data_IF_271426030068
#
_entry.id   IF_271426030068
#
_cell.length_a   1.000
_cell.length_b   1.000
_cell.length_c   1.000
_cell.angle_alpha   90.00
_cell.angle_beta   90.00
_cell.angle_gamma   90.00
#
_symmetry.space_group_name_H-M   'P 1'
#
loop_
_entity.id
_entity.type
_entity.pdbx_description
1 polymer ?
#
# COMPACT_ATOMS: atom_id res chain seq x y z
N UNK A 1 -28.77 14.26 -18.79
CA UNK A 1 -27.84 13.35 -19.56
C UNK A 1 -27.89 12.10 -18.76
N UNK A 2 -28.49 11.04 -18.96
CA UNK A 2 -28.46 9.72 -18.53
C UNK A 2 -26.67 9.34 -18.96
N UNK A 3 -26.17 8.37 -17.61
CA UNK A 3 -24.72 8.30 -17.76
C UNK A 3 -24.81 6.94 -18.61
N UNK A 4 -23.35 6.92 -18.66
CA UNK A 4 -22.96 5.37 -19.32
C UNK A 4 -23.58 4.27 -18.94
N UNK A 5 -23.86 3.36 -19.72
CA UNK A 5 -25.11 1.63 -19.23
C UNK A 5 -23.58 1.35 -19.13
N UNK A 6 -23.97 -0.12 -17.99
CA UNK A 6 -23.63 -0.79 -17.91
C UNK A 6 -22.83 -1.56 -18.64
N UNK A 7 -23.04 -2.12 -19.68
CA UNK A 7 -22.39 -2.58 -20.71
C UNK A 7 -20.93 -1.85 -21.49
N UNK A 8 -21.30 -0.17 -21.58
CA UNK A 8 -20.26 0.85 -21.72
C UNK A 8 -19.56 0.41 -20.76
N UNK A 9 -19.71 0.75 -19.27
CA UNK A 9 -18.50 0.29 -18.11
C UNK A 9 -17.76 -1.30 -18.61
N UNK A 10 -18.73 -1.58 -18.53
CA UNK A 10 -17.56 -3.27 -18.74
C UNK A 10 -16.37 -2.97 -20.12
N UNK A 11 -17.03 -2.78 -21.29
CA UNK A 11 -15.84 -2.23 -22.33
C UNK A 11 -15.19 -1.22 -21.84
N UNK A 12 -15.81 -0.11 -21.13
CA UNK A 12 -14.30 0.80 -20.65
C UNK A 12 -13.39 -0.03 -19.24
N UNK A 13 -14.18 -0.88 -18.71
CA UNK A 13 -13.44 -1.40 -17.45
C UNK A 13 -12.20 -2.09 -18.08
N UNK A 14 -12.68 -3.17 -19.09
CA UNK A 14 -11.61 -4.33 -19.90
C UNK A 14 -10.69 -3.57 -20.60
N UNK A 15 -10.93 -2.78 -20.79
CA UNK A 15 -9.99 -1.24 -22.03
C UNK A 15 -8.90 -1.05 -20.83
N UNK A 16 -9.23 -0.57 -19.97
CA UNK A 16 -8.26 0.51 -19.22
C UNK A 16 -8.08 -0.14 -18.03
N UNK A 17 -8.19 -1.73 -18.04
CA UNK A 17 -7.69 -2.76 -17.08
C UNK A 17 -6.87 -3.66 -17.69
N UNK A 18 -6.68 -3.79 -19.38
CA UNK A 18 -5.74 -4.63 -19.78
C UNK A 18 -6.53 -6.09 -19.72
N UNK A 19 -7.89 -6.08 -19.46
CA UNK A 19 -8.33 -7.27 -18.84
C UNK A 19 -9.41 -7.73 -20.56
N UNK A 20 -9.29 -9.08 -20.58
CA UNK A 20 -10.45 -9.70 -21.74
C UNK A 20 -11.65 -10.37 -21.12
N UNK A 21 -11.90 -10.81 -19.86
CA UNK A 21 -13.01 -11.06 -19.46
C UNK A 21 -13.31 -10.57 -17.87
N UNK A 22 -14.74 -10.08 -17.41
CA UNK A 22 -14.84 -9.41 -15.82
C UNK A 22 -16.29 -10.40 -15.49
N UNK A 23 -15.77 -11.26 -14.83
CA UNK A 23 -16.38 -12.19 -14.61
C UNK A 23 -16.12 -12.43 -12.78
N UNK A 24 -17.21 -13.47 -12.33
CA UNK A 24 -16.82 -14.01 -10.74
C UNK A 24 -18.10 -14.78 -10.54
N UNK A 25 -17.89 -15.59 -9.85
CA UNK A 25 -19.00 -16.56 -9.40
C UNK A 25 -19.93 -15.64 -8.56
N UNK A 26 -19.41 -15.19 -7.42
CA UNK A 26 -20.10 -14.29 -6.18
C UNK A 26 -20.69 -12.54 -6.96
N UNK A 27 -20.87 -12.54 -7.84
CA UNK A 27 -21.20 -11.53 -8.45
C UNK A 27 -21.71 -11.68 -9.93
N UNK A 28 -22.68 -11.56 -9.81
CA UNK A 28 -23.66 -12.81 -11.11
C UNK A 28 -24.38 -11.35 -12.16
N UNK A 29 -24.80 -9.86 -11.62
CA UNK A 29 -24.64 -8.97 -12.81
C UNK A 29 -23.68 -8.17 -12.61
N UNK A 30 -22.41 -8.61 -13.35
CA UNK A 30 -21.83 -7.70 -13.72
C UNK A 30 -21.89 -6.30 -14.34
N UNK A 31 -22.91 -6.23 -15.10
CA UNK A 31 -22.93 -4.85 -15.52
C UNK A 31 -23.33 -3.57 -14.56
N UNK A 32 -24.88 -4.18 -13.72
CA UNK A 32 -25.41 -2.92 -12.84
C UNK A 32 -24.59 -3.06 -11.71
N UNK A 33 -23.57 -4.10 -11.06
CA UNK A 33 -22.84 -3.40 -10.72
C UNK A 33 -21.75 -2.85 -10.80
N UNK A 34 -20.98 -2.80 -12.07
CA UNK A 34 -20.23 -1.32 -12.10
C UNK A 34 -21.11 0.06 -12.11
N UNK A 35 -22.11 -0.12 -12.61
CA UNK A 35 -22.79 0.95 -12.87
C UNK A 35 -23.34 1.48 -11.17
N UNK A 36 -23.43 0.78 -10.28
CA UNK A 36 -23.45 0.96 -8.60
C UNK A 36 -21.91 1.69 -8.06
N UNK A 37 -21.13 0.53 -8.53
CA UNK A 37 -19.62 1.02 -7.62
C UNK A 37 -19.63 2.30 -8.65
N UNK A 38 -19.49 3.13 -9.85
CA UNK A 38 -19.48 3.88 -10.93
C UNK A 38 -20.10 4.87 -9.93
N UNK A 39 -21.16 4.87 -9.97
CA UNK A 39 -22.40 6.19 -9.63
C UNK A 39 -21.93 6.17 -7.81
N UNK A 40 -21.57 5.02 -7.15
CA UNK A 40 -20.86 5.87 -5.48
C UNK A 40 -19.96 6.37 -5.83
N UNK A 41 -18.60 6.07 -6.53
CA UNK A 41 -17.41 6.47 -6.26
C UNK A 41 -17.51 8.34 -7.10
N UNK A 42 -18.55 8.23 -8.18
CA UNK A 42 -18.74 9.69 -8.62
C UNK A 42 -19.37 10.69 -7.53
N UNK A 43 -20.25 10.05 -6.62
CA UNK A 43 -21.18 10.92 -5.96
C UNK A 43 -19.97 11.18 -5.17
N UNK A 44 -19.16 10.58 -4.59
CA UNK A 44 -18.24 11.12 -3.52
C UNK A 44 -17.02 11.72 -4.13
N UNK A 45 -16.74 12.05 -5.17
CA UNK A 45 -15.88 12.98 -5.85
C UNK A 45 -15.66 14.71 -5.27
N UNK A 46 -14.45 15.02 -4.58
CA UNK A 46 -14.64 15.94 -4.11
C UNK A 46 -13.56 16.68 -5.03
N UNK A 47 -13.91 18.42 -5.54
CA UNK A 47 -12.89 19.07 -5.90
C UNK A 47 -11.76 19.59 -4.77
N UNK A 48 -12.21 19.02 -3.44
CA UNK A 48 -11.13 19.95 -2.14
C UNK A 48 -10.40 18.95 -1.48
N UNK A 49 -9.02 19.71 -1.41
CA UNK A 49 -8.13 18.96 -0.39
C UNK A 49 -8.09 18.18 0.39
N UNK A 50 -9.14 19.71 1.43
CA UNK A 50 -9.52 19.87 2.78
C UNK A 50 -9.94 18.60 3.40
N UNK A 51 -11.14 17.90 2.67
CA UNK A 51 -11.99 17.44 2.87
C UNK A 51 -12.06 15.50 1.92
N UNK A 52 -10.90 15.76 1.21
CA UNK A 52 -10.46 14.21 0.40
C UNK A 52 -9.47 13.82 2.08
N UNK A 53 -10.52 12.13 1.65
CA UNK A 53 -9.47 11.21 2.20
C UNK A 53 -9.30 10.19 1.21
N UNK A 54 -9.38 10.21 0.34
CA UNK A 54 -8.61 9.13 -0.67
C UNK A 54 -8.56 9.64 -1.89
N UNK A 55 -7.62 9.12 -2.53
CA UNK A 55 -6.98 9.72 -4.35
C UNK A 55 -6.99 8.63 -4.89
N UNK A 56 -6.78 9.06 -6.46
CA UNK A 56 -6.81 7.86 -7.90
C UNK A 56 -4.89 7.73 -7.52
N UNK A 57 -4.29 6.62 -7.63
CA UNK A 57 -2.98 6.74 -7.59
C UNK A 57 -2.17 7.78 -8.74
N UNK A 58 -1.15 8.60 -9.04
CA UNK A 58 -1.21 9.54 -10.04
C UNK A 58 -1.85 9.94 -11.25
N UNK A 59 -3.51 10.33 -10.51
CA UNK A 59 -4.41 10.69 -11.07
C UNK A 59 -4.77 10.32 -12.32
N UNK A 60 -4.21 8.53 -11.98
CA UNK A 60 -4.87 8.08 -13.29
C UNK A 60 -6.20 8.15 -14.02
N UNK A 61 -6.75 8.12 -15.06
CA UNK A 61 -7.73 8.17 -15.38
C UNK A 61 -8.35 6.47 -15.79
N UNK A 62 -9.33 6.62 -14.83
CA UNK A 62 -9.59 5.60 -14.22
C UNK A 62 -11.47 5.18 -14.91
N UNK A 63 -11.48 3.76 -15.09
CA UNK A 63 -12.93 3.35 -16.36
C UNK A 63 -14.42 4.07 -15.37
N UNK A 64 -14.03 4.47 -14.65
CA UNK A 64 -15.73 5.24 -13.43
C UNK A 64 -15.37 6.74 -13.82
N UNK A 65 -14.04 7.20 -13.97
CA UNK A 65 -14.15 9.01 -14.24
C UNK A 65 -14.97 9.17 -15.19
N UNK A 66 -15.46 10.60 -15.02
CA UNK A 66 -15.45 11.45 -16.25
C UNK A 66 -14.78 12.12 -16.36
N UNK A 67 -14.96 12.92 -17.53
CA UNK A 67 -13.96 14.10 -18.32
C UNK A 67 -13.62 15.04 -17.37
N UNK A 68 -13.96 15.65 -16.55
CA UNK A 68 -13.46 16.26 -15.77
C UNK A 68 -13.06 16.23 -13.91
N UNK A 69 -12.74 14.86 -14.32
CA UNK A 69 -12.59 14.42 -12.44
C UNK A 69 -11.70 15.30 -11.89
N UNK A 70 -11.73 15.33 -10.44
CA UNK A 70 -10.79 15.25 -9.58
C UNK A 70 -9.70 14.44 -9.20
N UNK A 71 -10.09 13.25 -9.28
CA UNK A 71 -9.23 11.88 -8.81
C UNK A 71 -8.79 12.35 -7.36
N UNK A 72 -9.93 12.58 -6.42
CA UNK A 72 -10.02 12.63 -5.06
C UNK A 72 -11.55 12.63 -5.02
N UNK A 73 -11.09 11.34 -3.69
CA UNK A 73 -12.54 11.43 -3.14
C UNK A 73 -12.89 11.57 -1.58
N UNK A 74 -14.18 11.86 -1.24
CA UNK A 74 -14.40 12.12 0.17
C UNK A 74 -15.16 11.12 0.94
N UNK A 75 -14.91 10.35 1.18
CA UNK A 75 -15.36 9.08 2.01
C UNK A 75 -14.59 8.90 3.03
N UNK A 76 -15.26 9.07 4.62
CA UNK A 76 -15.00 9.36 6.15
C UNK A 76 -16.01 8.18 6.76
N UNK A 77 -17.55 8.58 6.48
CA UNK A 77 -18.26 8.17 7.54
C UNK A 77 -18.30 6.75 7.17
N UNK A 78 -18.55 5.84 8.40
CA UNK A 78 -17.93 4.39 8.91
C UNK A 78 -18.76 3.52 7.60
N UNK A 79 -20.55 3.68 6.91
CA UNK A 79 -21.44 3.47 6.67
C UNK A 79 -20.56 3.22 4.88
N UNK A 80 -20.46 5.17 4.05
CA UNK A 80 -19.72 5.02 3.34
C UNK A 80 -18.36 4.40 2.86
N UNK A 81 -17.60 4.01 4.01
CA UNK A 81 -16.14 3.99 4.30
C UNK A 81 -16.34 2.24 4.14
N UNK A 82 -17.38 1.68 4.95
CA UNK A 82 -17.42 -0.23 4.37
C UNK A 82 -17.93 -0.10 3.30
N UNK A 83 -18.77 0.58 2.62
CA UNK A 83 -19.40 0.28 1.35
C UNK A 83 -18.59 0.49 0.16
N UNK A 84 -17.33 1.43 0.52
CA UNK A 84 -16.13 1.91 -0.13
C UNK A 84 -15.50 0.76 -0.29
N UNK A 85 -14.82 -0.09 1.06
CA UNK A 85 -14.39 -1.20 1.14
C UNK A 85 -15.28 -2.69 0.98
N UNK A 86 -16.12 -2.73 0.53
CA UNK A 86 -16.95 -3.83 -0.02
C UNK A 86 -16.67 -3.42 -1.55
N UNK A 87 -16.70 -2.53 -1.72
CA UNK A 87 -16.62 -1.64 -3.33
C UNK A 87 -15.23 -2.85 -4.33
N UNK A 88 -13.92 -2.27 -3.47
CA UNK A 88 -12.74 -2.52 -3.50
C UNK A 88 -12.71 -4.36 -3.40
N UNK A 89 -13.20 -4.98 -2.87
CA UNK A 89 -13.34 -6.40 -2.97
C UNK A 89 -13.53 -6.83 -4.12
N UNK A 90 -15.14 -6.54 -4.11
CA UNK A 90 -15.75 -6.83 -5.45
C UNK A 90 -15.33 -6.65 -6.94
N UNK A 91 -14.06 -5.56 -7.26
CA UNK A 91 -13.93 -4.98 -8.14
C UNK A 91 -12.18 -5.73 -8.12
N UNK A 92 -11.56 -6.32 -7.32
CA UNK A 92 -10.45 -7.06 -6.99
C UNK A 92 -10.89 -8.49 -7.61
N UNK A 93 -12.02 -8.87 -7.02
CA UNK A 93 -12.79 -10.09 -7.89
C UNK A 93 -13.11 -10.75 -8.84
N UNK A 94 -13.65 -9.16 -9.71
CA UNK A 94 -13.42 -9.33 -10.58
C UNK A 94 -12.87 -9.18 -12.27
N UNK A 95 -11.53 -9.11 -11.08
CA UNK A 95 -9.98 -8.75 -11.92
C UNK A 95 -9.62 -7.39 -12.09
N UNK A 96 -10.31 -6.38 -12.02
CA UNK A 96 -10.25 -5.03 -12.31
C UNK A 96 -10.24 -3.75 -10.75
N UNK A 97 -8.90 -4.66 -10.26
CA UNK A 97 -9.01 -3.71 -9.14
C UNK A 97 -8.78 -2.37 -9.32
N UNK A 98 -9.53 -1.39 -8.08
CA UNK A 98 -8.87 0.11 -8.06
C UNK A 98 -7.76 0.78 -7.85
N UNK A 99 -7.59 1.72 -8.36
CA UNK A 99 -6.00 2.30 -8.07
C UNK A 99 -6.51 3.08 -7.22
N UNK A 100 -7.14 2.71 -5.83
CA UNK A 100 -6.77 3.90 -4.89
C UNK A 100 -5.86 4.29 -3.83
N UNK A 101 -5.60 5.30 -3.20
CA UNK A 101 -4.70 5.69 -2.44
C UNK A 101 -5.67 6.23 -1.33
N UNK A 102 -5.50 5.88 0.30
CA UNK A 102 -5.23 6.66 1.30
C UNK A 102 -5.10 7.96 1.32
N UNK A 103 -5.50 8.63 1.64
CA UNK A 103 -4.79 10.38 2.48
C UNK A 103 -4.53 9.67 3.84
N UNK A 104 -3.11 10.18 4.18
CA UNK A 104 -2.34 10.56 5.74
C UNK A 104 -3.27 10.72 6.67
N UNK A 105 -3.42 10.61 7.73
CA UNK A 105 -3.94 11.50 8.71
C UNK A 105 -2.91 11.63 9.34
N UNK A 106 -2.72 12.53 10.85
CA UNK A 106 -1.52 13.04 11.52
C UNK A 106 -1.66 11.69 12.49
N UNK A 107 -2.44 10.75 12.69
CA UNK A 107 -2.36 9.45 13.43
C UNK A 107 -2.71 8.06 12.66
N UNK A 108 -1.90 7.16 11.98
CA UNK A 108 -2.74 6.11 11.38
C UNK A 108 -1.92 4.82 11.76
N UNK A 109 -2.45 3.74 11.15
CA UNK A 109 -2.11 2.21 11.50
C UNK A 109 -0.57 2.34 10.99
N UNK A 110 0.05 1.68 12.06
CA UNK A 110 1.52 1.48 11.83
C UNK A 110 1.59 0.41 10.13
N UNK A 111 2.50 0.80 9.74
CA UNK A 111 2.29 -0.09 8.48
C UNK A 111 4.24 0.07 7.94
N UNK A 112 4.74 -1.15 7.33
CA UNK A 112 6.01 -1.13 6.88
C UNK A 112 6.14 -1.93 5.67
N UNK A 113 6.43 -1.39 4.29
CA UNK A 113 7.20 -1.69 3.31
C UNK A 113 8.72 -2.64 3.35
N UNK A 114 8.47 -3.96 2.84
CA UNK A 114 9.08 -4.73 2.71
C UNK A 114 9.56 -4.27 0.82
N UNK A 115 10.59 -3.90 0.29
CA UNK A 115 10.81 -3.77 -1.18
C UNK A 115 12.09 -4.63 -1.23
N UNK A 116 11.95 -5.13 -2.13
CA UNK A 116 13.33 -6.00 -2.44
C UNK A 116 13.34 -6.33 -4.27
N UNK A 117 14.67 -5.61 -4.48
CA UNK A 117 14.80 -5.95 -5.90
C UNK A 117 15.67 -7.05 -6.36
N UNK A 118 14.92 -8.08 -7.09
CA UNK A 118 15.48 -8.95 -7.84
C UNK A 118 15.94 -8.85 -9.17
N UNK A 119 16.13 -9.74 -9.59
CA UNK A 119 16.66 -10.04 -11.30
C UNK A 119 16.11 -9.77 -11.69
N UNK A 120 16.35 -9.80 -13.42
CA UNK A 120 15.74 -9.87 -14.89
C UNK A 120 14.22 -10.98 -13.99
N UNK A 121 14.50 -12.03 -13.78
CA UNK A 121 14.21 -13.96 -13.85
C UNK A 121 14.01 -14.29 -12.34
N UNK A 122 15.10 -13.64 -11.56
CA UNK A 122 14.83 -13.97 -10.31
C UNK A 122 14.30 -13.20 -9.08
N UNK A 123 13.76 -13.54 -8.16
CA UNK A 123 13.35 -12.65 -6.78
C UNK A 123 13.12 -13.69 -5.50
N UNK A 124 13.09 -12.94 -4.57
CA UNK A 124 12.92 -13.72 -3.10
C UNK A 124 11.29 -13.75 -3.27
N UNK A 125 11.11 -14.88 -2.94
CA UNK A 125 9.66 -15.29 -2.31
C UNK A 125 8.96 -14.94 -1.48
N UNK A 126 7.69 -14.59 -1.06
CA UNK A 126 6.83 -13.73 -0.11
C UNK A 126 7.24 -14.63 1.10
N UNK A 127 7.06 -16.21 0.90
CA UNK A 127 7.29 -17.37 2.10
C UNK A 127 8.40 -16.87 2.43
N UNK A 128 9.80 -17.14 1.61
CA UNK A 128 11.11 -16.69 2.86
C UNK A 128 10.90 -15.70 3.42
N UNK A 129 9.87 -14.70 3.04
CA UNK A 129 10.11 -12.86 4.13
C UNK A 129 9.35 -13.40 5.10
N UNK A 130 7.92 -14.23 5.01
CA UNK A 130 6.98 -14.50 5.90
C UNK A 130 6.71 -15.30 7.14
N UNK A 131 7.79 -16.91 6.88
CA UNK A 131 7.96 -17.95 7.25
C UNK A 131 8.14 -17.52 8.94
N UNK A 132 7.25 -18.13 9.83
CA UNK A 132 7.35 -17.87 10.98
C UNK A 132 8.74 -18.52 11.83
N UNK A 133 9.08 -19.11 11.52
CA UNK A 133 10.74 -20.40 11.49
C UNK A 133 11.68 -19.68 11.04
N UNK A 134 11.41 -18.41 10.31
CA UNK A 134 13.08 -17.93 9.52
C UNK A 134 13.43 -16.69 10.59
N UNK A 135 14.66 -15.60 10.66
CA UNK A 135 15.06 -15.52 11.83
C UNK A 135 14.50 -13.72 11.11
N UNK A 136 14.08 -13.67 9.85
CA UNK A 136 13.86 -12.49 9.59
C UNK A 136 12.71 -11.57 10.72
N UNK A 137 11.69 -12.83 10.54
CA UNK A 137 10.19 -12.00 11.14
C UNK A 137 10.91 -12.59 12.57
N UNK A 138 11.33 -13.40 13.14
CA UNK A 138 12.10 -13.74 14.85
C UNK A 138 12.73 -11.70 14.94
N UNK A 139 13.46 -11.39 14.08
CA UNK A 139 14.15 -9.84 14.74
C UNK A 139 13.10 -9.03 14.59
N UNK A 140 12.22 -9.11 13.73
CA UNK A 140 11.41 -8.32 13.40
C UNK A 140 10.44 -8.25 14.69
N UNK A 141 9.69 -9.36 15.13
CA UNK A 141 8.93 -9.38 16.26
C UNK A 141 9.82 -8.86 17.73
N UNK A 142 11.22 -9.44 17.85
CA UNK A 142 11.82 -8.58 19.01
C UNK A 142 12.00 -7.37 18.63
N UNK A 143 12.24 -6.40 17.81
CA UNK A 143 12.33 -5.23 17.49
C UNK A 143 10.95 -4.71 17.98
N UNK A 144 9.87 -4.98 17.50
CA UNK A 144 8.65 -4.63 17.49
C UNK A 144 8.20 -4.83 19.35
N UNK A 145 8.38 -5.88 19.68
CA UNK A 145 8.75 -6.27 21.14
C UNK A 145 8.81 -5.13 22.08
N UNK A 146 10.15 -4.94 21.67
CA UNK A 146 11.03 -3.97 22.59
C UNK A 146 10.33 -2.39 22.82
N UNK A 147 9.72 -2.13 22.04
CA UNK A 147 8.98 -1.13 21.59
C UNK A 147 7.10 -0.65 21.96
N UNK A 148 6.69 -2.03 22.17
CA UNK A 148 5.48 -2.03 22.65
C UNK A 148 5.11 -3.45 23.96
N UNK A 149 5.98 -3.10 24.64
CA UNK A 149 6.67 -3.66 25.89
C UNK A 149 4.89 -4.13 26.95
N UNK A 150 4.12 -3.26 26.46
CA UNK A 150 2.71 -3.71 27.01
C UNK A 150 2.13 -4.54 26.54
N UNK A 151 1.84 -5.04 25.30
CA UNK A 151 1.36 -5.81 24.55
C UNK A 151 1.85 -7.27 25.02
N UNK A 152 0.97 -8.26 24.94
CA UNK A 152 0.77 -9.74 25.05
C UNK A 152 1.34 -10.15 23.69
N UNK A 153 0.65 -9.65 22.63
CA UNK A 153 0.82 -10.28 21.50
C UNK A 153 0.50 -8.46 20.28
N UNK A 154 1.57 -9.23 19.28
CA UNK A 154 0.97 -8.19 18.54
C UNK A 154 0.53 -8.58 16.70
N UNK A 155 -0.48 -8.14 15.92
CA UNK A 155 -1.29 -8.63 14.99
C UNK A 155 -0.49 -8.02 13.96
N UNK A 156 -0.14 -8.55 13.05
CA UNK A 156 0.40 -8.23 11.62
C UNK A 156 -0.50 -8.70 10.33
N UNK A 157 -1.02 -7.78 9.20
CA UNK A 157 -1.55 -8.44 7.78
C UNK A 157 -1.12 -8.25 7.13
N UNK A 158 -0.82 -8.95 6.77
CA UNK A 158 0.18 -9.06 4.90
C UNK A 158 -0.01 -9.10 3.98
N UNK A 159 0.07 -8.31 3.34
CA UNK A 159 -0.74 -7.98 1.63
C UNK A 159 0.97 -8.13 0.99
N UNK A 160 1.02 -9.14 -0.44
CA UNK A 160 1.73 -9.23 -1.27
C UNK A 160 1.35 -8.55 -2.27
N UNK A 161 2.63 -8.02 -3.49
CA UNK A 161 2.10 -7.12 -4.55
C UNK A 161 3.77 -7.25 -5.26
N UNK A 162 4.32 -8.67 -5.32
CA UNK A 162 5.00 -8.90 -5.93
C UNK A 162 5.15 -8.86 -7.30
N UNK A 163 6.02 -8.46 -8.42
CA UNK A 163 5.53 -8.63 -9.49
C UNK A 163 6.71 -8.04 -10.80
N UNK A 164 6.97 -7.62 -11.72
CA UNK A 164 7.66 -6.92 -12.69
C UNK A 164 7.28 -5.48 -12.58
N UNK A 165 8.53 -5.09 -11.83
CA UNK A 165 8.77 -3.60 -11.64
C UNK A 165 8.94 -2.78 -13.03
N UNK A 166 8.07 -2.36 -14.05
CA UNK A 166 7.97 -1.96 -15.30
C UNK A 166 9.07 -1.15 -15.22
N UNK A 167 9.48 0.01 -14.27
CA UNK A 167 10.58 0.90 -14.32
C UNK A 167 11.90 0.39 -14.56
N UNK A 168 11.82 -0.26 -13.81
CA UNK A 168 13.75 -0.85 -13.52
C UNK A 168 13.77 -2.34 -14.17
N UNK A 169 12.61 -2.73 -14.80
CA UNK A 169 12.12 -3.96 -15.94
C UNK A 169 12.80 -5.38 -15.14
N UNK A 170 13.32 -5.42 -13.78
CA UNK A 170 13.46 -6.21 -12.81
C UNK A 170 12.60 -6.84 -12.33
N UNK A 171 11.95 -8.17 -11.70
CA UNK A 171 11.32 -8.46 -10.44
C UNK A 171 11.55 -7.66 -9.31
N UNK A 172 10.53 -7.57 -8.59
CA UNK A 172 10.26 -7.04 -7.22
C UNK A 172 9.86 -7.33 -6.32
N UNK A 173 10.32 -8.06 -5.33
CA UNK A 173 9.32 -8.22 -3.88
C UNK A 173 8.57 -7.23 -3.06
N UNK A 174 6.98 -7.46 -3.02
CA UNK A 174 7.04 -6.43 -2.49
C UNK A 174 5.64 -6.60 -1.66
N UNK A 175 5.81 -6.32 -0.02
CA UNK A 175 5.42 -6.94 0.89
C UNK A 175 5.09 -5.54 1.62
N UNK A 176 3.83 -5.48 1.98
CA UNK A 176 3.07 -4.60 3.30
C UNK A 176 3.10 -4.98 4.37
N UNK A 177 3.42 -4.80 5.76
CA UNK A 177 2.58 -5.13 6.94
C UNK A 177 2.26 -4.15 7.80
N UNK A 178 0.58 -4.49 7.33
CA UNK A 178 0.07 -3.32 8.20
C UNK A 178 0.05 -3.82 9.83
N UNK A 179 0.43 -3.43 11.16
CA UNK A 179 -0.03 -3.72 12.21
C UNK A 179 -1.13 -3.54 13.29
N UNK A 180 -2.30 -4.29 13.30
CA UNK A 180 -3.55 -3.91 13.01
C UNK A 180 -3.50 -3.07 14.41
N UNK A 181 -3.26 -3.35 15.81
CA UNK A 181 -3.11 -2.84 16.47
C UNK A 181 -2.59 -1.71 16.74
N UNK A 182 -1.71 -1.21 16.26
CA UNK A 182 -0.81 -0.16 16.50
C UNK A 182 -0.91 1.28 15.38
N UNK A 183 -1.62 1.66 16.64
CA UNK A 183 -1.55 3.20 16.04
C UNK A 183 -0.46 4.31 16.58
N UNK A 184 0.32 5.10 15.25
CA UNK A 184 1.52 5.73 15.16
C UNK A 184 1.27 7.32 14.71
N UNK A 185 2.20 8.19 15.26
CA UNK A 185 1.82 9.60 14.62
C UNK A 185 3.09 9.14 13.63
N UNK A 186 3.47 10.39 12.38
CA UNK A 186 4.54 10.30 11.53
C UNK A 186 6.14 10.31 12.44
N UNK A 187 6.02 10.83 13.49
CA UNK A 187 7.18 10.68 14.29
C UNK A 187 7.81 9.68 14.83
N UNK A 188 6.40 8.72 15.55
CA UNK A 188 6.72 7.47 15.70
C UNK A 188 7.31 6.71 14.85
N UNK A 189 6.36 6.44 13.67
CA UNK A 189 6.99 5.74 12.76
C UNK A 189 7.97 5.63 11.94
N UNK A 190 8.32 7.06 11.94
CA UNK A 190 9.82 7.15 11.70
C UNK A 190 10.78 6.21 12.26
N UNK A 191 11.07 6.46 13.87
CA UNK A 191 11.49 5.94 14.93
C UNK A 191 11.39 4.72 14.74
N UNK A 192 10.45 4.00 14.81
CA UNK A 192 10.13 2.48 14.53
C UNK A 192 11.11 2.08 13.37
N UNK A 193 10.87 3.00 12.28
CA UNK A 193 11.71 2.06 10.96
C UNK A 193 12.88 2.49 11.13
N UNK A 194 13.66 3.44 11.94
CA UNK A 194 15.21 3.72 11.76
C UNK A 194 15.50 2.76 12.78
N UNK A 195 14.77 2.46 13.70
CA UNK A 195 15.29 1.25 15.13
C UNK A 195 15.48 -0.29 14.34
N UNK A 196 14.10 -0.82 13.45
CA UNK A 196 13.78 -1.93 13.21
C UNK A 196 15.15 -2.16 11.89
N UNK A 197 15.15 -1.10 11.23
CA UNK A 197 16.88 -1.23 10.33
C UNK A 197 17.81 -1.63 10.88
N UNK A 198 18.16 -0.51 12.31
CA UNK A 198 19.45 -0.71 13.39
C UNK A 198 19.26 -2.27 13.48
N UNK A 199 18.16 -2.86 14.06
CA UNK A 199 18.17 -4.53 14.60
C UNK A 199 18.87 -5.31 13.64
N UNK A 200 18.03 -5.19 12.28
CA UNK A 200 18.77 -5.81 11.25
C UNK A 200 20.30 -5.86 10.57
N UNK A 201 20.63 -4.69 10.68
CA UNK A 201 21.76 -4.08 10.85
C UNK A 201 22.92 -4.54 11.80
N UNK A 202 22.70 -4.81 12.53
CA UNK A 202 22.97 -5.10 14.10
C UNK A 202 23.05 -6.62 14.14
N UNK A 203 22.35 -7.10 13.63
CA UNK A 203 21.97 -8.81 13.60
C UNK A 203 22.94 -9.79 13.55
N UNK A 204 23.59 -10.10 14.20
CA UNK A 204 24.57 -11.14 14.23
C UNK A 204 24.45 -12.56 13.50
N UNK A 205 22.80 -12.68 13.60
CA UNK A 205 22.45 -13.90 13.03
C UNK A 205 23.18 -14.42 11.46
N UNK A 206 23.76 -15.59 11.33
CA UNK A 206 24.34 -16.09 9.79
C UNK A 206 23.14 -15.90 8.70
N UNK A 207 21.98 -16.26 9.03
CA UNK A 207 20.87 -16.66 8.31
C UNK A 207 20.39 -15.18 7.77
N UNK A 208 20.57 -13.99 8.63
CA UNK A 208 20.23 -12.84 8.16
C UNK A 208 21.44 -12.11 7.46
N UNK A 209 22.42 -12.38 7.77
CA UNK A 209 23.95 -11.98 6.79
C UNK A 209 23.84 -12.41 5.66
N UNK A 210 23.34 -13.82 5.83
CA UNK A 210 23.29 -14.38 3.86
C UNK A 210 22.09 -14.14 3.51
N UNK A 211 21.18 -13.73 4.06
CA UNK A 211 19.61 -13.24 2.97
C UNK A 211 20.53 -11.39 2.74
N UNK A 212 20.73 -11.04 3.37
CA UNK A 212 21.13 -9.62 2.96
C UNK A 212 22.45 -9.69 1.92
N UNK A 213 23.30 -10.37 2.21
CA UNK A 213 24.61 -10.23 1.35
C UNK A 213 24.00 -11.06 -0.05
N UNK A 214 23.06 -11.91 -0.31
CA UNK A 214 22.62 -12.20 -1.43
C UNK A 214 21.71 -11.36 -2.38
N UNK A 215 20.52 -10.77 -1.07
CA UNK A 215 19.55 -10.33 -2.20
C UNK A 215 20.50 -8.20 -2.52
N UNK A 216 21.89 -8.01 -1.63
CA UNK A 216 22.26 -7.26 -2.33
C UNK A 216 23.62 -7.50 -3.17
N UNK A 217 23.36 -8.69 -3.96
CA UNK A 217 23.81 -9.14 -5.18
C UNK A 217 22.70 -9.21 -6.06
N UNK A 218 21.75 -9.27 -5.89
CA UNK A 218 20.24 -8.87 -7.07
C UNK A 218 20.90 -7.40 -7.45
N UNK A 219 20.52 -6.84 -6.11
CA UNK A 219 20.94 -5.12 -6.61
C UNK A 219 21.55 -4.67 -5.42
N UNK A 220 22.19 -3.49 -5.94
CA UNK A 220 23.04 -2.41 -4.58
C UNK A 220 21.99 -1.74 -3.93
N UNK A 221 20.81 -1.60 -4.73
CA UNK A 221 20.08 -0.69 -3.64
C UNK A 221 19.65 -1.66 -2.57
N UNK A 222 19.39 -2.53 -2.61
CA UNK A 222 18.93 -3.71 -1.31
C UNK A 222 19.77 -3.06 -0.17
N UNK A 223 20.04 -2.47 0.51
CA UNK A 223 20.67 -2.72 1.93
C UNK A 223 19.38 -1.94 2.60
N UNK A 224 19.34 -2.79 4.18
CA UNK A 224 18.40 -2.53 4.92
C UNK A 224 17.21 -1.16 4.79
N UNK A 225 17.64 -0.47 4.72
CA UNK A 225 16.74 0.85 4.54
C UNK A 225 16.49 1.31 3.31
N UNK A 226 16.88 0.56 2.35
CA UNK A 226 15.83 0.26 1.22
C UNK A 226 15.12 -1.24 1.16
N UNK A 227 15.41 -1.98 1.94
CA UNK A 227 14.37 -3.03 1.97
C UNK A 227 13.40 -2.98 3.06
N UNK A 228 13.22 -2.24 3.86
CA UNK A 228 12.60 -1.47 4.67
C UNK A 228 12.21 -0.17 4.34
N UNK A 229 11.39 -0.24 3.04
CA UNK A 229 10.81 1.30 2.89
C UNK A 229 10.57 2.10 3.54
N UNK A 230 11.20 3.32 3.69
CA UNK A 230 9.97 4.48 4.57
C UNK A 230 9.50 5.65 3.56
N UNK A 231 9.08 5.29 2.80
CA UNK A 231 8.56 5.94 1.32
C UNK A 231 6.86 6.33 1.22
N UNK A 232 6.39 5.33 2.23
CA UNK A 232 5.17 4.90 2.77
C UNK A 232 4.50 6.20 3.64
N UNK A 233 5.67 7.04 4.47
CA UNK A 233 5.36 8.03 5.47
C UNK A 233 6.04 9.64 4.95
N UNK A 234 6.60 9.69 3.60
CA UNK A 234 7.39 10.73 3.70
C UNK A 234 7.30 11.24 1.54
N UNK A 235 6.43 9.82 0.86
CA UNK A 235 5.85 9.86 -0.24
C UNK A 235 5.06 11.13 -0.12
N UNK A 236 5.13 11.75 -1.82
CA UNK A 236 4.25 12.41 -2.04
C UNK A 236 2.75 12.02 -2.24
N UNK A 237 2.54 10.62 -2.83
CA UNK A 237 1.26 10.25 -3.00
C UNK A 237 0.60 9.43 -1.91
N UNK A 238 -0.76 9.24 -1.67
CA UNK A 238 -1.22 8.55 -0.11
C UNK A 238 -1.03 7.21 -0.33
N UNK A 239 -0.95 6.23 0.55
CA UNK A 239 -0.90 5.30 1.18
C UNK A 239 -1.44 4.53 -0.10
N UNK A 240 -1.19 3.42 -0.94
CA UNK A 240 -2.02 2.24 -1.51
C UNK A 240 -2.56 1.48 -0.50
N UNK A 241 -4.05 1.13 -1.08
CA UNK A 241 -4.98 0.72 -0.22
C UNK A 241 -5.14 -0.99 -0.60
N UNK A 242 -5.24 -1.97 0.32
CA UNK A 242 -5.09 -3.32 -0.09
C UNK A 242 -6.40 -3.45 -1.27
N UNK A 243 -5.55 -4.54 -1.78
CA UNK A 243 -6.85 -5.03 -2.85
C UNK A 243 -6.50 -4.16 -4.40
N UNK A 244 -6.17 -2.86 -4.26
CA UNK A 244 -6.15 -1.68 -4.93
C UNK A 244 -4.60 -2.11 -5.57
N UNK A 245 -4.40 -1.68 -7.39
CA UNK A 245 -3.88 -1.87 -7.93
C UNK A 245 -2.25 -0.43 -8.33
N UNK A 246 -1.42 -0.98 -8.80
CA UNK A 246 -0.53 0.51 -8.56
C UNK A 246 -0.15 1.23 -10.39
N UNK A 247 -0.25 1.98 -10.31
CA UNK A 247 0.19 2.46 -11.61
C UNK A 247 1.40 2.84 -12.15
N UNK A 248 2.09 2.38 -12.96
CA UNK A 248 3.13 3.05 -13.78
C UNK A 248 3.11 4.29 -14.20
N UNK A 249 4.44 5.04 -13.32
CA UNK A 249 4.83 6.68 -13.56
C UNK A 249 4.71 7.15 -14.77
N UNK A 250 4.23 8.31 -15.45
CA UNK A 250 4.56 8.72 -16.45
C UNK A 250 5.80 8.57 -16.77
N UNK A 251 6.29 8.54 -18.42
CA UNK A 251 5.37 8.58 -19.67
C UNK A 251 4.11 6.81 -19.41
N UNK A 252 4.56 5.85 -19.12
CA UNK A 252 3.79 5.07 -19.33
C UNK A 252 2.17 5.26 -18.32
N UNK A 253 2.03 5.43 -17.40
CA UNK A 253 0.80 5.88 -17.24
C UNK A 253 -0.53 4.55 -17.36
N UNK A 254 0.02 3.41 -17.34
CA UNK A 254 -0.69 2.09 -17.20
C UNK A 254 -0.72 1.24 -15.73
N UNK A 255 -1.74 0.52 -15.53
CA UNK A 255 -2.00 -0.74 -14.35
C UNK A 255 -0.75 -1.29 -14.33
N UNK A 256 -0.38 -1.71 -13.36
CA UNK A 256 0.80 -2.96 -12.85
C UNK A 256 0.81 -4.20 -13.02
N UNK A 257 -0.88 -4.48 -12.68
CA UNK A 257 -1.16 -5.15 -12.32
C UNK A 257 -1.03 -6.59 -11.12
N UNK A 258 -0.24 -5.20 -10.26
CA UNK A 258 0.18 -6.03 -8.67
C UNK A 258 -0.72 -5.31 -7.61
N UNK A 259 -2.15 -5.85 -7.47
CA UNK A 259 -2.86 -5.01 -6.41
C UNK A 259 -2.16 -5.96 -5.12
N UNK A 260 -2.25 -5.19 -4.13
CA UNK A 260 -2.30 -5.44 -2.71
C UNK A 260 -3.02 -6.80 -2.21
N UNK A 261 -2.51 -7.81 -2.58
CA UNK A 261 -3.21 -9.47 -2.21
C UNK A 261 -2.97 -10.29 -1.16
N UNK A 262 -3.92 -10.15 -0.36
CA UNK A 262 -3.76 -10.80 1.46
C UNK A 262 -2.67 -11.92 1.21
N UNK A 263 -2.03 -12.40 1.97
CA UNK A 263 -0.86 -13.17 2.28
C UNK A 263 -1.76 -14.14 3.51
N UNK A 264 -1.28 -13.36 4.60
CA UNK A 264 -1.58 -14.21 6.16
C UNK A 264 -2.06 -13.01 7.24
N UNK A 265 -2.60 -13.25 8.21
CA UNK A 265 -2.09 -12.66 9.42
C UNK A 265 -0.86 -13.57 10.19
N UNK A 266 -0.15 -12.64 10.92
CA UNK A 266 0.80 -12.95 11.61
C UNK A 266 0.38 -12.51 12.79
N UNK A 267 0.63 -13.31 14.53
CA UNK A 267 0.81 -13.06 15.29
C UNK A 267 1.95 -13.39 15.94
N UNK A 268 2.73 -12.30 16.73
CA UNK A 268 3.60 -12.11 17.35
C UNK A 268 3.67 -12.65 18.84
N UNK A 269 3.73 -13.34 19.76
CA UNK A 269 3.34 -13.52 21.16
C UNK A 269 4.50 -13.40 21.69
N UNK A 270 4.60 -12.66 22.86
CA UNK A 270 5.38 -11.62 23.53
C UNK A 270 5.31 -12.84 25.32
N UNK A 271 5.77 -12.98 26.04
CA UNK A 271 5.99 -13.63 27.13
C UNK A 271 7.25 -12.86 28.37
N UNK A 272 7.30 -12.47 29.00
CA UNK A 272 8.62 -11.73 29.75
C UNK A 272 9.04 -10.55 29.09
N UNK A 273 8.38 -9.88 28.17
CA UNK A 273 8.72 -8.99 27.52
C UNK A 273 9.87 -9.31 26.19
N UNK A 274 9.76 -10.30 26.04
CA UNK A 274 10.36 -11.14 24.88
C UNK A 274 9.52 -11.81 23.89
N UNK A 275 10.20 -11.91 22.84
CA UNK A 275 9.30 -12.66 21.77
C UNK A 275 9.21 -14.19 21.89
N UNK A 276 7.84 -14.82 21.90
CA UNK A 276 8.28 -16.03 22.70
C UNK A 276 7.63 -17.03 21.56
N UNK A 277 6.93 -16.34 20.33
CA UNK A 277 6.32 -16.94 19.70
C UNK A 277 5.84 -16.40 17.67
N UNK A 278 6.29 -16.56 16.92
CA UNK A 278 6.18 -15.90 15.47
C UNK A 278 5.04 -17.29 14.89
N UNK A 279 3.27 -17.03 14.93
CA UNK A 279 2.73 -17.44 14.44
C UNK A 279 1.82 -17.48 12.91
N UNK A 280 1.72 -18.25 12.14
CA UNK A 280 0.77 -17.47 11.09
C UNK A 280 -1.02 -17.76 11.76
N UNK A 281 -1.72 -17.29 11.52
CA UNK A 281 -3.01 -17.52 11.98
C UNK A 281 -3.96 -18.54 11.52
N UNK A 282 -4.85 -19.20 11.93
CA UNK A 282 -5.64 -20.20 10.64
C UNK A 282 -7.02 -19.54 10.26
N UNK A 283 -7.60 -18.92 11.70
CA UNK A 283 -8.82 -17.90 10.72
C UNK A 283 -8.08 -16.93 10.16
N UNK A 284 -8.87 -16.80 8.82
CA UNK A 284 -8.32 -15.37 7.99
C UNK A 284 -9.50 -14.82 7.76
N UNK A 285 -9.31 -13.57 7.28
CA UNK A 285 -10.63 -12.84 7.23
C UNK A 285 -10.70 -12.73 5.46
N UNK A 286 -11.96 -12.60 5.45
CA UNK A 286 -12.86 -12.78 3.73
C UNK A 286 -12.79 -11.35 3.16
N UNK A 287 -12.30 -11.72 1.94
CA UNK A 287 -12.80 -10.43 0.86
C UNK A 287 -12.87 -8.90 1.83
N UNK A 288 -13.86 -7.64 1.83
CA UNK A 288 -14.05 -6.57 2.10
C UNK A 288 -12.96 -6.41 3.38
N UNK A 289 -13.29 -7.50 4.90
CA UNK A 289 -12.63 -7.30 6.15
C UNK A 289 -10.71 -7.32 5.96
N UNK A 290 -10.23 -7.67 4.77
CA UNK A 290 -8.97 -7.43 4.26
C UNK A 290 -8.40 -5.97 4.17
N UNK A 291 -9.67 -5.66 3.66
CA UNK A 291 -9.29 -3.96 3.16
C UNK A 291 -9.72 -3.00 4.48
N UNK A 292 -10.42 -3.45 5.33
CA UNK A 292 -10.79 -2.83 6.40
C UNK A 292 -9.23 -3.06 7.53
N UNK A 293 -8.83 -3.96 7.49
CA UNK A 293 -7.21 -4.32 8.44
C UNK A 293 -6.04 -3.74 7.96
N UNK A 294 -6.67 -4.07 6.74
CA UNK A 294 -5.10 -2.81 5.71
C UNK A 294 -5.04 -1.55 5.85
N UNK A 295 -6.63 -1.48 5.73
CA UNK A 295 -6.54 0.34 5.85
C UNK A 295 -5.91 1.36 6.82
N UNK A 296 -5.07 2.60 7.03
CA UNK A 296 -4.14 3.03 7.84
C UNK A 296 -4.61 3.81 8.32
N UNK A 297 -5.76 4.69 7.52
CA UNK A 297 -6.13 6.42 8.09
C UNK A 297 -7.07 5.68 9.32
N UNK A 298 -6.78 7.12 9.81
CA UNK A 298 -7.73 6.77 11.74
C UNK A 298 -8.06 8.42 11.95
N UNK A 299 -9.20 8.16 12.51
CA UNK A 299 -9.87 9.59 12.69
C UNK A 299 -8.56 10.66 13.43
N UNK A 300 -9.05 12.31 13.74
CA UNK A 300 -8.06 12.69 14.11
C UNK A 300 -8.33 12.56 15.37
N UNK A 301 -7.14 12.25 16.13
CA UNK A 301 -7.03 12.21 17.56
C UNK A 301 -7.72 10.80 18.11
N UNK A 302 -7.57 9.96 17.30
CA UNK A 302 -6.97 8.29 17.73
C UNK A 302 -5.98 8.58 18.88
N UNK A 303 -6.31 7.68 19.71
CA UNK A 303 -5.26 7.71 20.57
C UNK A 303 -4.07 6.86 19.43
N UNK A 304 -2.83 7.08 20.45
CA UNK A 304 -1.35 6.73 19.76
C UNK A 304 -1.22 5.68 20.70
N UNK A 305 -0.42 4.44 19.95
CA UNK A 305 -0.62 3.16 21.35
C UNK A 305 0.75 3.20 21.83
N UNK A 306 0.33 3.18 23.01
CA UNK A 306 1.63 3.15 24.44
C UNK A 306 2.76 2.48 23.97
N UNK A 307 3.70 3.03 24.08
CA UNK A 307 5.28 2.68 23.18
C UNK A 307 6.55 2.65 24.50
N UNK A 308 7.49 2.44 24.27
CA UNK A 308 8.52 2.51 25.05
C UNK A 308 9.32 3.11 23.39
N UNK A 309 9.74 4.11 23.91
CA UNK A 309 10.87 4.87 22.99
C UNK A 309 12.50 3.80 22.49
N UNK A 310 12.45 3.65 21.58
CA UNK A 310 13.81 2.66 21.11
C UNK A 310 14.88 3.37 21.96
N UNK A 311 15.69 1.90 22.39
CA UNK A 311 17.04 2.70 23.22
C UNK A 311 18.24 3.47 22.21
N UNK A 312 18.02 3.09 20.97
CA UNK A 312 18.72 3.70 19.71
C UNK A 312 18.59 4.84 19.16
N UNK A 313 18.91 6.13 19.74
CA UNK A 313 18.64 7.35 19.29
C UNK A 313 19.74 8.01 18.03
N UNK A 314 19.90 7.07 16.87
CA UNK A 314 20.83 7.16 16.26
C UNK A 314 20.69 8.57 15.28
N UNK A 315 21.77 9.10 14.66
CA UNK A 315 21.86 10.29 13.81
C UNK A 315 20.90 9.63 12.65
N UNK A 316 19.81 10.42 12.55
CA UNK A 316 18.99 10.29 10.99
C UNK A 316 19.61 10.56 9.88
N UNK A 317 20.30 9.51 8.84
CA UNK A 317 20.62 10.12 8.05
C UNK A 317 20.03 11.02 7.19
N UNK A 318 20.63 12.18 6.35
CA UNK A 318 20.05 13.16 5.78
C UNK A 318 19.14 12.56 4.57
N UNK A 319 17.82 12.74 4.32
CA UNK A 319 17.35 12.52 3.32
C UNK A 319 17.56 13.17 1.73
N UNK A 320 17.56 12.58 0.97
CA UNK A 320 17.51 13.30 -0.42
C UNK A 320 15.82 13.94 -0.62
N UNK A 321 15.63 14.83 -0.51
CA UNK A 321 14.71 15.69 -0.75
C UNK A 321 14.59 15.02 -1.87
N UNK A 322 13.23 14.13 -2.30
CA UNK A 322 12.67 13.63 -3.37
C UNK A 322 12.14 14.74 -4.63
N UNK A 323 12.99 15.20 -5.27
CA UNK A 323 12.97 16.58 -6.18
C UNK A 323 11.16 16.44 -6.95
N UNK A 324 10.91 17.33 -6.11
CA UNK A 324 10.07 17.91 -6.94
C UNK A 324 9.70 18.20 -8.82
N UNK A 325 10.06 17.65 -9.39
CA UNK A 325 10.07 17.77 -11.21
C UNK A 325 9.45 16.57 -11.39
N UNK A 326 7.89 16.57 -10.80
CA UNK A 326 6.96 16.55 -12.21
C UNK A 326 5.86 17.56 -11.84
N UNK A 327 6.02 18.52 -12.90
CA UNK A 327 5.35 19.64 -12.78
C UNK A 327 3.79 19.15 -13.07
N UNK A 328 2.87 19.48 -12.72
CA UNK A 328 1.80 19.66 -12.92
C UNK A 328 1.65 19.76 -14.85
N UNK A 329 1.55 18.85 -15.38
CA UNK A 329 1.10 19.28 -16.81
C UNK A 329 -0.22 19.10 -17.16
N UNK A 330 -0.98 19.97 -16.54
CA UNK A 330 -2.73 20.53 -16.82
C UNK A 330 -2.65 21.74 -16.55
N UNK A 331 -3.27 22.14 -18.39
CA UNK A 331 -4.13 23.42 -18.59
C UNK A 331 -3.70 24.98 -19.30
N UNK A 332 -3.43 24.46 -20.71
CA UNK A 332 -3.55 25.36 -21.66
C UNK A 332 -4.67 26.47 -21.43
N UNK A 333 -4.31 27.68 -21.89
CA UNK A 333 -4.40 29.06 -22.24
C UNK A 333 -4.10 30.62 -22.53
N UNK A 334 -3.70 30.74 -23.72
CA UNK A 334 -3.46 32.29 -23.99
C UNK A 334 -2.90 32.78 -25.05
N UNK A 335 -2.95 32.24 -26.64
CA UNK A 335 -2.82 33.36 -27.26
C UNK A 335 -0.99 33.92 -27.40
N UNK A 336 -0.87 33.57 -28.88
CA UNK A 336 0.90 34.68 -29.15
C UNK A 336 0.75 34.11 -30.48
N UNK A 337 -0.13 34.87 -31.75
CA UNK A 337 -0.29 35.20 -32.94
C UNK A 337 1.28 34.84 -33.78
N UNK A 338 1.62 34.21 -34.45
CA UNK A 338 2.03 33.80 -35.83
C UNK A 338 1.53 35.05 -36.85
N UNK A 339 2.00 36.23 -37.16
CA UNK A 339 2.00 36.73 -38.24
C UNK A 339 3.38 36.58 -39.12
N UNK A 340 3.35 35.92 -40.10
CA UNK A 340 4.49 35.93 -40.96
C UNK A 340 4.29 35.90 -42.84
N UNK A 341 3.75 37.18 -43.21
CA UNK A 341 4.16 37.14 -44.80
C UNK A 341 2.86 38.36 -45.26
#
# INVERSE_FOLDING_TARGET
MSGPSGADLVTKAKKYREVETIAHESVPNVAETLETISKFLQDHETPGLADCTHMVFDNFGDWWQHSKSSCKLAIAEDNTLDMLHKHISTLYDLGIPLTLTEKRTPEIRFIQDIEILGTRDDKVSVEEILDPATKLMNVLGRAMGEIYTTQTNLIAAVFDSTGVCRTKGVMKTSVKIVWSNIIVDKDRAARIHDFVVHKFKECQDQEVKDFSARVTGYNTENHWGGIFSDAIYFGRFGVRMPLCDRVSPAPLKKPEQRPFKPVALLQFNFADNQLAEVKRLDEQPEGFQWVQIGCIRRDVGTPLTDWTPPTWQGQRAPRPQSSAAYSNGGGGGGGGGFQGG
#
